data_IF_219374772502
#
_entry.id   IF_219374772502
#
_cell.length_a   1.000
_cell.length_b   1.000
_cell.length_c   1.000
_cell.angle_alpha   90.00
_cell.angle_beta   90.00
_cell.angle_gamma   90.00
#
_symmetry.space_group_name_H-M   'P 1'
#
loop_
_entity.id
_entity.type
_entity.pdbx_description
1 polymer ?
#
# COMPACT_ATOMS: atom_id res chain seq x y z
N UNK A 1 9.05 9.82 32.71
CA UNK A 1 10.74 10.17 32.66
C UNK A 1 11.38 9.44 31.93
N UNK A 2 10.65 7.99 32.06
CA UNK A 2 11.26 6.56 30.95
C UNK A 2 10.97 7.22 29.73
N UNK A 3 9.54 8.01 28.70
CA UNK A 3 8.97 7.52 27.92
C UNK A 3 9.69 8.64 27.14
N UNK A 4 9.86 9.84 27.83
CA UNK A 4 10.20 11.26 27.25
C UNK A 4 12.08 10.53 26.88
N UNK A 5 12.75 10.16 27.24
CA UNK A 5 14.34 9.49 27.14
C UNK A 5 14.10 8.48 26.16
N UNK A 6 13.01 7.83 25.82
CA UNK A 6 12.68 7.05 24.68
C UNK A 6 12.66 7.78 23.31
N UNK A 7 11.40 8.60 23.12
CA UNK A 7 11.69 9.57 22.24
C UNK A 7 12.66 10.43 21.76
N UNK A 8 13.55 11.11 22.78
CA UNK A 8 14.82 11.63 22.78
C UNK A 8 15.64 10.71 22.22
N UNK A 9 15.60 9.08 22.35
CA UNK A 9 16.94 8.08 21.75
C UNK A 9 16.26 8.15 20.34
N UNK A 10 14.88 7.89 20.28
CA UNK A 10 14.63 7.63 19.02
C UNK A 10 14.74 9.20 17.89
N UNK A 11 14.22 10.30 18.25
CA UNK A 11 14.44 11.58 17.35
C UNK A 11 15.45 11.64 17.20
N UNK A 12 16.76 11.78 18.24
CA UNK A 12 18.18 11.83 17.88
C UNK A 12 18.51 11.26 16.61
N UNK A 13 18.32 10.61 16.03
CA UNK A 13 19.20 9.63 15.18
C UNK A 13 18.33 9.55 14.34
N UNK A 14 17.11 9.75 14.22
CA UNK A 14 15.92 9.66 13.02
C UNK A 14 16.11 10.55 11.67
N UNK A 15 16.62 11.45 11.89
CA UNK A 15 16.75 12.73 10.66
C UNK A 15 18.34 12.74 10.15
N UNK A 16 19.13 12.77 8.73
CA UNK A 16 19.92 13.52 8.85
C UNK A 16 20.27 15.40 8.47
N UNK A 17 19.01 15.78 9.21
CA UNK A 17 19.37 17.27 9.09
C UNK A 17 18.87 17.40 10.27
N UNK A 18 18.73 19.02 10.64
CA UNK A 18 18.19 19.53 12.07
C UNK A 18 16.77 19.65 12.30
N UNK A 19 16.04 18.89 13.39
CA UNK A 19 14.44 18.88 13.74
C UNK A 19 14.18 19.74 14.76
N UNK A 20 13.49 20.29 15.03
CA UNK A 20 12.79 21.17 16.54
C UNK A 20 11.66 19.65 16.85
N UNK A 21 12.06 19.62 17.82
CA UNK A 21 10.84 18.73 18.91
C UNK A 21 10.03 19.50 19.13
N UNK A 22 9.10 19.78 19.71
CA UNK A 22 8.34 20.37 21.01
C UNK A 22 7.15 19.44 21.58
N UNK A 23 6.97 19.37 22.60
CA UNK A 23 6.93 17.42 23.60
C UNK A 23 5.59 18.20 24.15
N UNK A 24 4.86 17.40 24.48
CA UNK A 24 3.43 17.42 25.13
C UNK A 24 3.55 18.25 26.80
N UNK A 25 4.38 18.53 27.41
CA UNK A 25 5.23 19.02 28.18
C UNK A 25 5.38 20.33 28.15
N UNK A 26 5.35 20.58 26.59
CA UNK A 26 5.72 22.26 25.80
C UNK A 26 7.40 22.59 26.00
N UNK A 27 8.09 21.56 26.48
CA UNK A 27 9.21 21.85 26.21
C UNK A 27 9.83 21.07 24.84
N UNK A 28 10.97 22.10 24.12
CA UNK A 28 11.51 21.96 22.91
C UNK A 28 12.87 21.44 22.71
N UNK A 29 13.44 20.85 21.98
CA UNK A 29 14.63 20.61 21.76
C UNK A 29 14.92 20.74 20.03
N UNK A 30 16.36 20.33 19.94
CA UNK A 30 16.96 20.55 18.79
C UNK A 30 17.39 19.89 18.22
N UNK A 31 17.41 18.58 17.46
CA UNK A 31 18.40 17.66 17.19
C UNK A 31 18.84 17.81 15.97
N UNK A 32 20.16 17.85 15.97
CA UNK A 32 20.94 17.78 14.35
C UNK A 32 21.53 18.95 14.30
N UNK A 33 22.80 19.39 13.56
CA UNK A 33 23.50 20.96 13.82
C UNK A 33 22.58 21.65 13.23
N UNK A 34 22.31 22.63 13.13
CA UNK A 34 21.99 23.90 12.15
C UNK A 34 20.87 24.77 12.69
N UNK A 35 19.98 25.43 11.62
CA UNK A 35 19.03 26.03 12.06
C UNK A 35 17.56 25.11 11.99
N UNK A 36 16.66 24.14 12.33
CA UNK A 36 16.27 23.54 11.96
C UNK A 36 14.72 24.40 11.17
N UNK A 37 14.02 23.81 9.95
CA UNK A 37 13.41 23.81 8.85
C UNK A 37 11.97 23.47 9.22
N UNK A 38 12.11 22.39 9.96
CA UNK A 38 11.01 21.47 10.45
C UNK A 38 11.00 21.11 12.00
N UNK A 39 9.35 21.48 12.40
CA UNK A 39 9.30 21.29 13.85
C UNK A 39 8.01 20.53 13.79
N UNK A 40 8.07 18.97 14.93
CA UNK A 40 7.56 17.81 15.21
C UNK A 40 6.82 18.49 16.68
N UNK A 41 5.73 18.81 16.28
CA UNK A 41 5.10 19.17 17.87
C UNK A 41 4.16 17.75 18.48
N UNK A 42 4.55 17.51 19.51
CA UNK A 42 3.82 16.10 20.20
C UNK A 42 2.58 16.77 21.05
N UNK A 43 1.07 16.81 20.67
CA UNK A 43 0.27 17.08 21.44
C UNK A 43 -0.09 15.85 22.99
N UNK A 44 0.26 15.31 21.87
CA UNK A 44 0.14 14.19 23.21
C UNK A 44 0.95 12.74 22.61
N UNK A 45 0.74 12.11 24.18
CA UNK A 45 1.79 11.04 23.73
C UNK A 45 1.08 10.03 23.20
N UNK A 46 2.32 9.37 22.14
CA UNK A 46 1.79 7.87 21.40
C UNK A 46 2.52 6.60 22.42
N UNK A 47 1.96 6.09 22.76
CA UNK A 47 2.28 4.74 23.76
C UNK A 47 3.46 4.23 23.15
N UNK A 48 4.76 4.26 24.04
CA UNK A 48 6.05 3.59 23.65
C UNK A 48 5.71 2.00 23.02
N UNK A 49 5.01 1.58 23.64
CA UNK A 49 4.51 -0.06 23.01
C UNK A 49 4.21 -0.40 21.87
N UNK A 50 3.13 0.87 21.24
CA UNK A 50 2.75 0.93 19.58
C UNK A 50 4.02 1.52 18.86
N UNK A 51 4.76 2.42 18.83
CA UNK A 51 5.69 2.72 18.31
C UNK A 51 7.14 1.46 18.22
N UNK A 52 6.82 1.00 19.12
CA UNK A 52 7.90 -0.23 19.46
C UNK A 52 7.23 -1.14 18.44
N UNK A 53 6.02 -1.39 18.74
CA UNK A 53 5.06 -2.74 17.68
C UNK A 53 5.43 -2.36 16.32
N UNK A 54 4.97 -1.13 15.52
CA UNK A 54 4.60 -0.17 14.34
C UNK A 54 5.05 0.92 14.71
N UNK A 55 6.06 1.67 14.26
CA UNK A 55 6.93 2.76 14.18
C UNK A 55 6.01 3.65 13.32
N UNK A 56 5.67 2.78 12.13
CA UNK A 56 4.90 3.80 10.95
C UNK A 56 3.55 4.19 11.45
N UNK A 57 2.99 2.75 11.61
CA UNK A 57 1.41 3.00 11.82
C UNK A 57 1.10 4.01 13.33
N UNK A 58 1.92 3.81 14.41
CA UNK A 58 1.77 4.12 15.68
C UNK A 58 1.69 5.93 15.31
N UNK A 59 3.17 6.16 14.53
CA UNK A 59 3.05 7.99 13.93
C UNK A 59 2.37 8.22 13.36
N UNK A 60 2.04 7.57 12.46
CA UNK A 60 0.67 8.07 11.07
C UNK A 60 -0.64 7.94 11.45
N UNK A 61 -0.62 7.20 12.39
CA UNK A 61 -2.09 7.66 13.01
C UNK A 61 -2.30 8.92 14.03
N UNK A 62 -0.87 8.57 14.69
CA UNK A 62 -0.65 9.90 15.71
C UNK A 62 -1.23 10.99 14.66
N UNK A 63 -0.60 11.02 13.83
CA UNK A 63 -0.81 12.26 13.14
C UNK A 63 -1.98 12.41 12.39
N UNK A 64 -2.85 11.47 11.94
CA UNK A 64 -3.92 11.94 11.90
C UNK A 64 -4.83 11.92 12.96
N UNK A 65 -4.54 11.54 13.85
CA UNK A 65 -5.31 12.15 15.45
C UNK A 65 -5.77 13.27 15.72
N UNK A 66 -4.06 14.54 14.97
CA UNK A 66 -3.87 15.51 15.42
C UNK A 66 -3.01 15.32 16.74
N UNK A 67 -2.84 14.21 17.52
CA UNK A 67 -1.52 13.83 18.34
C UNK A 67 -0.36 14.27 17.99
N UNK A 68 0.11 14.49 16.73
CA UNK A 68 1.66 14.93 15.93
C UNK A 68 0.69 15.86 15.20
N UNK A 69 1.85 17.17 15.19
CA UNK A 69 1.63 18.05 14.06
C UNK A 69 2.96 18.57 13.07
N UNK A 70 2.95 18.76 12.36
CA UNK A 70 4.32 19.05 11.52
C UNK A 70 4.28 19.71 10.66
N UNK A 71 4.98 20.59 11.33
CA UNK A 71 5.27 22.34 10.81
C UNK A 71 6.61 22.21 9.68
N UNK A 72 6.43 22.23 8.49
CA UNK A 72 7.38 22.16 7.28
C UNK A 72 6.99 21.50 6.80
N UNK A 73 8.32 21.16 5.65
CA UNK A 73 8.23 20.01 4.84
C UNK A 73 7.86 18.39 5.03
N UNK A 74 6.80 18.27 5.20
CA UNK A 74 6.39 16.56 5.46
C UNK A 74 7.43 15.35 4.65
N UNK A 75 7.22 16.06 3.24
CA UNK A 75 8.14 14.70 2.55
C UNK A 75 9.27 14.79 3.16
N UNK A 76 10.18 16.03 3.02
CA UNK A 76 11.47 15.93 3.46
C UNK A 76 11.77 14.70 4.83
N UNK A 77 11.09 15.41 5.63
CA UNK A 77 10.92 14.81 6.82
C UNK A 77 10.64 13.14 7.07
N UNK A 78 9.62 12.57 6.21
CA UNK A 78 9.76 11.16 5.73
C UNK A 78 10.93 10.68 5.00
N UNK A 79 11.51 11.41 4.03
CA UNK A 79 12.52 10.66 3.25
C UNK A 79 13.44 10.60 4.45
N UNK A 80 14.03 11.72 5.15
CA UNK A 80 15.16 11.61 6.14
C UNK A 80 15.08 10.86 6.99
N UNK A 81 13.57 10.23 7.52
CA UNK A 81 13.45 9.39 8.33
C UNK A 81 13.80 8.07 7.39
N UNK A 82 13.33 7.47 6.25
CA UNK A 82 13.86 6.29 5.54
C UNK A 82 15.30 6.16 5.37
N UNK A 83 15.66 7.53 5.42
CA UNK A 83 17.58 7.20 5.06
C UNK A 83 18.37 6.76 6.41
N UNK A 84 17.86 7.40 7.52
CA UNK A 84 18.41 7.27 8.79
C UNK A 84 17.82 5.97 9.14
N UNK A 85 16.57 5.54 8.97
CA UNK A 85 16.26 4.29 9.40
C UNK A 85 16.81 2.89 9.42
N UNK A 86 17.83 3.20 8.22
CA UNK A 86 18.98 1.98 7.96
C UNK A 86 19.72 2.43 8.59
N UNK A 87 20.06 2.86 9.33
CA UNK A 87 21.55 2.97 9.82
C UNK A 87 21.18 2.68 11.79
N UNK A 88 19.96 3.13 12.32
CA UNK A 88 19.82 3.22 13.28
C UNK A 88 18.62 1.62 13.52
N UNK A 89 18.04 0.85 12.52
CA UNK A 89 17.51 -0.12 12.72
C UNK A 89 19.38 -1.33 12.80
N UNK A 90 19.93 -0.75 12.15
CA UNK A 90 21.03 -2.14 11.82
C UNK A 90 22.08 -1.84 12.98
N UNK A 91 22.53 -0.49 13.35
CA UNK A 91 23.12 -0.34 14.36
C UNK A 91 22.49 -0.67 15.73
N UNK A 92 21.25 -0.83 16.53
CA UNK A 92 21.60 -0.81 17.28
C UNK A 92 20.77 -1.80 18.04
N UNK A 93 21.53 -2.08 19.32
CA UNK A 93 21.23 -3.54 20.25
C UNK A 93 19.67 -3.60 21.07
N UNK A 94 18.95 -3.05 20.35
CA UNK A 94 17.58 -2.99 20.21
C UNK A 94 16.68 -4.47 19.49
N UNK A 95 17.72 -4.11 17.88
CA UNK A 95 16.92 -5.10 16.89
C UNK A 95 16.56 -6.57 17.84
N UNK A 96 17.08 -6.87 18.97
CA UNK A 96 17.01 -7.96 19.46
C UNK A 96 15.36 -8.17 20.48
N UNK A 97 14.92 -6.59 20.81
CA UNK A 97 13.83 -6.65 21.08
C UNK A 97 12.56 -6.00 20.31
N UNK A 98 12.85 -6.22 19.29
CA UNK A 98 11.64 -5.56 17.91
C UNK A 98 10.87 -6.96 18.24
N UNK A 99 9.93 -7.04 17.58
CA UNK A 99 9.10 -8.33 17.50
C UNK A 99 9.46 -8.68 16.00
N UNK A 100 9.63 -10.02 15.79
CA UNK A 100 9.61 -10.16 14.15
C UNK A 100 8.39 -10.06 13.98
N UNK A 101 7.60 -9.31 12.84
CA UNK A 101 6.48 -9.37 12.06
C UNK A 101 6.74 -10.37 11.39
N UNK A 102 5.08 -11.42 11.71
CA UNK A 102 5.85 -12.99 11.13
C UNK A 102 4.38 -12.70 10.00
N UNK A 103 4.45 -12.16 8.84
CA UNK A 103 3.80 -11.83 8.02
C UNK A 103 3.52 -13.68 7.99
N UNK A 104 2.12 -14.12 8.27
CA UNK A 104 1.29 -15.39 8.35
C UNK A 104 0.47 -15.14 7.27
N UNK A 105 0.04 -16.47 6.31
CA UNK A 105 -0.66 -16.62 5.04
C UNK A 105 -2.37 -15.65 5.94
N UNK A 106 -2.82 -15.63 7.05
CA UNK A 106 -3.90 -14.93 7.73
C UNK A 106 -3.78 -13.52 7.66
N UNK A 107 -3.14 -13.31 8.13
CA UNK A 107 -2.14 -11.84 8.47
C UNK A 107 -2.32 -11.29 6.40
N UNK A 108 -1.98 -11.57 5.66
CA UNK A 108 -2.19 -10.93 4.96
C UNK A 108 -3.56 -11.08 4.13
N UNK A 109 -4.10 -12.37 4.71
CA UNK A 109 -5.54 -12.32 4.28
C UNK A 109 -6.64 -11.03 4.64
N UNK A 110 -6.17 -10.79 5.88
CA UNK A 110 -7.45 -10.15 7.27
C UNK A 110 -6.86 -8.76 6.84
N UNK A 111 -5.20 -8.13 6.12
CA UNK A 111 -5.15 -6.69 5.65
C UNK A 111 -5.47 -6.59 4.37
N UNK A 112 -5.26 -7.83 3.94
CA UNK A 112 -6.42 -7.32 1.98
C UNK A 112 -7.96 -7.13 2.25
N UNK A 113 -8.22 -7.83 2.61
CA UNK A 113 -10.15 -7.69 2.97
C UNK A 113 -10.04 -6.82 3.53
N UNK A 114 -9.10 -6.09 4.61
CA UNK A 114 -9.54 -5.14 5.87
C UNK A 114 -9.47 -3.40 4.23
N UNK A 115 -8.41 -3.64 3.67
CA UNK A 115 -7.91 -2.64 2.27
C UNK A 115 -8.86 -2.54 1.46
N UNK A 116 -9.34 -3.48 0.83
CA UNK A 116 -10.43 -3.66 -0.07
C UNK A 116 -12.30 -4.12 0.13
N UNK A 117 -11.88 -4.39 1.31
CA UNK A 117 -13.63 -4.34 1.39
C UNK A 117 -14.77 -2.95 2.53
N UNK A 118 -13.57 -2.31 1.82
CA UNK A 118 -14.26 -0.72 1.96
C UNK A 118 -15.77 -0.48 1.36
N UNK A 119 -15.64 -1.38 0.49
CA UNK A 119 -16.73 -1.70 -0.45
C UNK A 119 -17.03 -1.22 -2.23
N UNK A 120 -17.58 -1.61 -2.91
CA UNK A 120 -17.52 -1.06 -4.21
C UNK A 120 -17.49 0.14 -4.79
N UNK A 121 -19.05 0.44 -3.75
CA UNK A 121 -19.43 2.01 -3.89
C UNK A 121 -18.31 3.01 -3.51
N UNK A 122 -17.44 2.94 -3.13
CA UNK A 122 -16.49 3.95 -2.06
C UNK A 122 -15.38 3.81 -3.61
N UNK A 123 -14.77 2.48 -3.95
CA UNK A 123 -13.93 2.26 -5.25
C UNK A 123 -14.70 3.43 -6.62
N UNK A 124 -15.69 3.02 -6.56
CA UNK A 124 -16.45 3.77 -7.73
C UNK A 124 -16.46 5.76 -7.83
N UNK A 125 -16.54 6.01 -6.60
CA UNK A 125 -16.00 7.60 -6.64
C UNK A 125 -15.19 7.95 -7.24
N UNK A 126 -13.84 7.28 -7.27
CA UNK A 126 -12.61 8.01 -7.65
C UNK A 126 -11.97 6.98 -8.57
N UNK A 127 -12.06 5.94 -8.86
CA UNK A 127 -11.48 4.93 -10.15
C UNK A 127 -12.37 5.20 -11.67
N UNK A 128 -11.47 5.10 -12.35
CA UNK A 128 -12.19 5.10 -13.96
C UNK A 128 -13.22 4.03 -13.66
N UNK A 129 -14.16 4.34 -15.20
CA UNK A 129 -15.29 2.93 -15.38
C UNK A 129 -14.86 1.99 -15.14
N UNK A 130 -13.62 1.58 -15.56
CA UNK A 130 -13.03 0.18 -15.97
C UNK A 130 -12.55 -0.49 -14.75
N UNK A 131 -12.46 0.41 -13.57
CA UNK A 131 -12.25 0.11 -12.34
C UNK A 131 -11.20 -0.51 -12.01
N UNK A 132 -9.90 0.25 -12.55
CA UNK A 132 -8.43 -0.61 -12.41
C UNK A 132 -7.69 0.03 -11.74
N UNK A 133 -7.82 -0.68 -10.71
CA UNK A 133 -7.23 -0.01 -9.20
C UNK A 133 -5.46 -0.52 -9.48
N UNK A 134 -4.77 0.01 -10.35
CA UNK A 134 -3.03 0.34 -10.36
C UNK A 134 -3.25 1.44 -11.33
N UNK A 135 -1.55 1.61 -11.61
CA UNK A 135 -1.19 2.81 -12.00
C UNK A 135 -1.18 2.64 -14.10
N UNK A 136 -1.97 3.63 -14.34
CA UNK A 136 -2.41 3.67 -15.84
C UNK A 136 -1.12 3.92 -16.80
N UNK A 137 -1.21 3.46 -18.06
CA UNK A 137 -0.47 3.95 -19.30
C UNK A 137 -0.49 5.02 -19.79
N UNK A 138 -0.13 6.36 -19.64
CA UNK A 138 -0.50 7.50 -20.84
C UNK A 138 0.37 7.41 -21.77
N UNK A 139 -0.06 7.28 -22.53
CA UNK A 139 0.63 7.38 -24.00
C UNK A 139 0.80 8.82 -24.25
N UNK A 140 2.34 9.10 -25.12
CA UNK A 140 2.39 10.48 -25.57
C UNK A 140 1.22 11.43 -26.21
N UNK A 141 0.81 12.51 -25.21
CA UNK A 141 -0.20 13.16 -25.94
C UNK A 141 -1.50 12.96 -24.81
N UNK A 142 -1.92 11.93 -24.37
CA UNK A 142 -2.87 11.71 -23.49
C UNK A 142 -2.59 11.50 -21.89
N UNK A 143 -2.79 12.47 -21.60
CA UNK A 143 -2.30 13.44 -19.67
C UNK A 143 -3.45 13.70 -19.24
N UNK A 144 -4.86 13.85 -19.79
CA UNK A 144 -6.14 14.16 -18.97
C UNK A 144 -7.66 12.76 -18.88
N UNK A 145 -6.81 11.74 -19.44
CA UNK A 145 -8.20 10.89 -19.89
C UNK A 145 -7.54 9.33 -19.19
N UNK A 146 -8.14 9.23 -17.66
CA UNK A 146 -7.19 8.41 -17.03
C UNK A 146 -7.90 7.15 -17.38
N UNK A 147 -9.52 7.12 -18.14
CA UNK A 147 -9.94 5.72 -18.83
C UNK A 147 -9.40 5.09 -20.05
N UNK A 148 -8.68 5.88 -20.93
CA UNK A 148 -8.43 5.94 -21.95
C UNK A 148 -6.21 5.04 -21.81
N UNK A 149 -5.95 5.72 -20.35
CA UNK A 149 -4.61 5.30 -20.12
C UNK A 149 -4.54 4.36 -19.30
N UNK A 150 -5.57 3.80 -18.43
CA UNK A 150 -5.84 2.50 -18.23
C UNK A 150 -6.26 1.32 -18.57
N UNK A 151 -7.18 1.85 -19.99
CA UNK A 151 -7.50 0.76 -20.95
C UNK A 151 -5.84 0.54 -21.60
N UNK A 152 -4.92 1.57 -22.26
CA UNK A 152 -4.02 1.29 -22.78
C UNK A 152 -2.76 0.67 -22.13
N UNK A 153 -2.82 0.75 -21.21
CA UNK A 153 -1.87 -0.08 -19.73
C UNK A 153 -2.58 -1.53 -19.85
N UNK A 154 -3.93 -1.59 -19.76
CA UNK A 154 -4.12 -3.08 -20.36
C UNK A 154 -4.13 -4.25 -21.51
N UNK A 155 -3.97 -3.15 -22.38
CA UNK A 155 -3.19 -3.28 -23.70
C UNK A 155 -2.23 -3.88 -23.62
N UNK A 156 -1.13 -2.53 -23.23
CA UNK A 156 -0.06 -2.77 -23.15
C UNK A 156 0.94 -3.98 -22.08
N UNK A 157 0.14 -4.56 -21.38
CA UNK A 157 0.34 -5.31 -20.30
C UNK A 157 0.30 -6.88 -21.60
N UNK A 158 -1.09 -7.06 -21.80
CA UNK A 158 -1.48 -8.25 -22.68
C UNK A 158 -0.45 -8.30 -24.05
N UNK A 159 0.28 -7.09 -24.80
CA UNK A 159 0.65 -7.28 -26.40
C UNK A 159 2.33 -8.05 -25.51
N UNK A 160 2.68 -7.39 -24.24
CA UNK A 160 3.91 -7.84 -23.94
C UNK A 160 3.88 -9.16 -23.46
N UNK A 161 3.10 -10.23 -23.51
CA UNK A 161 2.75 -11.19 -23.37
C UNK A 161 2.57 -12.29 -24.40
N UNK A 162 2.80 -11.59 -25.64
CA UNK A 162 2.56 -12.21 -27.44
C UNK A 162 1.61 -13.34 -27.05
N UNK A 163 0.33 -12.67 -26.97
CA UNK A 163 -0.65 -13.79 -26.92
C UNK A 163 -1.55 -14.22 -27.94
N UNK A 164 -1.39 -15.87 -27.94
CA UNK A 164 -1.86 -15.99 -29.18
C UNK A 164 -3.40 -17.27 -28.81
N UNK A 165 -4.44 -17.02 -29.40
CA UNK A 165 -6.29 -17.14 -29.43
C UNK A 165 -5.93 -18.61 -28.83
N UNK A 166 -6.82 -19.05 -28.02
CA UNK A 166 -6.76 -20.13 -27.16
C UNK A 166 -5.68 -20.37 -25.78
N UNK A 167 -4.67 -19.82 -26.07
CA UNK A 167 -3.85 -20.01 -25.02
C UNK A 167 -4.23 -19.77 -23.42
N UNK A 168 -3.62 -20.29 -22.24
CA UNK A 168 -4.17 -19.80 -21.68
C UNK A 168 -3.35 -18.69 -20.35
N UNK A 169 -4.05 -18.05 -19.70
CA UNK A 169 -3.78 -16.73 -18.87
C UNK A 169 -3.86 -17.03 -17.31
N UNK A 170 -3.44 -16.40 -16.90
CA UNK A 170 -3.40 -16.38 -15.20
C UNK A 170 -3.48 -15.21 -14.50
N UNK A 171 -4.36 -14.32 -14.51
CA UNK A 171 -4.21 -13.08 -13.37
C UNK A 171 -4.47 -13.32 -12.01
N UNK A 172 -3.25 -13.22 -11.46
CA UNK A 172 -3.00 -13.34 -9.97
C UNK A 172 -3.66 -12.06 -9.49
N UNK A 173 -4.32 -11.56 -8.99
CA UNK A 173 -4.87 -10.26 -8.14
C UNK A 173 -5.76 -9.43 -8.81
N UNK A 174 -6.64 -9.90 -9.53
CA UNK A 174 -7.37 -9.92 -11.29
C UNK A 174 -8.37 -8.71 -10.40
N UNK A 175 -8.58 -8.46 -9.68
CA UNK A 175 -9.50 -7.35 -9.08
C UNK A 175 -11.06 -7.25 -9.51
N UNK A 176 -11.29 -6.55 -9.77
CA UNK A 176 -13.18 -6.11 -11.12
C UNK A 176 -12.86 -7.41 -12.10
N UNK A 177 -11.66 -7.23 -12.57
CA UNK A 177 -11.63 -8.05 -13.75
C UNK A 177 -11.29 -7.95 -14.81
N UNK A 178 -10.96 -6.19 -14.83
CA UNK A 178 -10.96 -5.67 -16.69
C UNK A 178 -9.86 -6.13 -17.16
N UNK A 179 -8.63 -6.61 -16.62
CA UNK A 179 -7.25 -7.65 -17.29
C UNK A 179 -8.17 -8.53 -18.08
N UNK A 180 -8.54 -9.68 -16.82
CA UNK A 180 -8.83 -10.88 -17.99
C UNK A 180 -10.41 -10.91 -18.68
N UNK A 181 -10.84 -9.87 -18.43
CA UNK A 181 -12.01 -10.20 -19.40
C UNK A 181 -11.80 -9.35 -20.80
N UNK A 182 -11.04 -8.39 -20.79
CA UNK A 182 -10.50 -7.78 -22.12
C UNK A 182 -9.40 -8.84 -22.43
N UNK A 183 -8.82 -9.62 -22.12
CA UNK A 183 -8.04 -10.76 -22.45
C UNK A 183 -8.80 -12.10 -22.91
N UNK A 184 -10.11 -12.18 -22.27
CA UNK A 184 -10.52 -13.29 -23.16
C UNK A 184 -11.86 -12.75 -24.14
N UNK A 185 -12.22 -11.48 -23.89
CA UNK A 185 -12.56 -11.14 -25.37
C UNK A 185 -12.43 -10.72 -26.18
N UNK A 186 -10.83 -9.28 -26.13
CA UNK A 186 -10.58 -8.94 -27.14
C UNK A 186 -9.39 -9.90 -27.96
N UNK A 187 -8.44 -11.21 -27.20
CA UNK A 187 -7.28 -11.57 -27.17
C UNK A 187 -8.06 -13.58 -27.64
N UNK A 188 -8.96 -13.88 -27.32
CA UNK A 188 -9.46 -14.80 -27.34
C UNK A 188 -8.48 -15.57 -26.31
N UNK A 189 -8.27 -15.49 -25.11
CA UNK A 189 -7.40 -16.34 -24.07
C UNK A 189 -8.36 -16.92 -23.08
N UNK A 190 -8.12 -18.35 -22.67
CA UNK A 190 -8.73 -18.83 -22.20
C UNK A 190 -8.00 -18.22 -19.81
N UNK A 191 -8.80 -17.36 -19.37
CA UNK A 191 -8.11 -16.91 -18.27
C UNK A 191 -8.98 -17.37 -17.42
N UNK A 192 -8.02 -17.82 -16.11
CA UNK A 192 -7.69 -17.56 -14.57
C UNK A 192 -7.61 -16.73 -13.97
N UNK A 193 -8.44 -15.82 -13.12
CA UNK A 193 -8.28 -14.75 -12.32
C UNK A 193 -8.57 -15.29 -10.88
N UNK A 194 -7.71 -14.69 -10.04
CA UNK A 194 -7.83 -15.63 -8.56
C UNK A 194 -7.59 -13.75 -7.57
N UNK A 195 -8.38 -13.57 -6.43
CA UNK A 195 -8.83 -12.36 -6.39
C UNK A 195 -8.70 -12.83 -4.48
N UNK A 196 -8.43 -11.80 -3.62
CA UNK A 196 -8.77 -12.24 -2.19
C UNK A 196 -9.48 -11.63 -1.53
N UNK A 197 -10.45 -10.38 -2.26
CA UNK A 197 -11.49 -9.78 -1.48
C UNK A 197 -12.82 -10.16 -1.92
N UNK A 198 -13.73 -10.54 -0.93
CA UNK A 198 -15.01 -10.93 -1.21
C UNK A 198 -15.77 -9.95 -1.61
N UNK A 199 -15.60 -8.55 -1.76
CA UNK A 199 -16.10 -7.75 -2.55
C UNK A 199 -16.23 -7.88 -3.87
N UNK A 200 -14.92 -7.98 -4.22
CA UNK A 200 -14.30 -7.96 -5.72
C UNK A 200 -14.80 -9.22 -6.35
N UNK A 201 -14.75 -10.47 -5.73
CA UNK A 201 -15.49 -11.89 -6.37
C UNK A 201 -16.72 -11.93 -6.91
N UNK A 202 -17.81 -11.13 -6.01
CA UNK A 202 -19.38 -11.38 -7.01
C UNK A 202 -18.86 -10.18 -8.14
N UNK A 203 -18.47 -8.99 -8.20
CA UNK A 203 -18.54 -8.49 -8.80
C UNK A 203 -17.70 -8.95 -10.17
N UNK A 204 -16.58 -9.48 -10.03
CA UNK A 204 -15.79 -10.17 -11.14
C UNK A 204 -16.71 -11.28 -12.02
N UNK A 205 -17.28 -12.04 -11.04
CA UNK A 205 -18.19 -13.44 -11.60
C UNK A 205 -19.54 -12.83 -12.28
N UNK A 206 -20.13 -12.05 -11.78
CA UNK A 206 -20.77 -11.48 -12.52
C UNK A 206 -20.80 -10.19 -13.75
N UNK A 207 -19.35 -9.44 -14.15
CA UNK A 207 -18.80 -9.29 -14.99
C UNK A 207 -18.90 -10.28 -16.15
N UNK A 208 -17.98 -11.40 -15.61
CA UNK A 208 -17.44 -12.48 -16.67
C UNK A 208 -18.83 -13.52 -16.98
N UNK A 209 -20.21 -13.56 -15.96
CA UNK A 209 -20.72 -14.44 -16.68
C UNK A 209 -21.48 -14.64 -17.97
N UNK A 210 -20.86 -13.74 -18.99
CA UNK A 210 -21.26 -13.77 -20.64
C UNK A 210 -20.13 -14.66 -21.14
N UNK A 211 -18.92 -15.03 -20.85
CA UNK A 211 -17.50 -15.34 -20.92
C UNK A 211 -17.17 -16.74 -19.88
N UNK A 212 -18.05 -17.42 -19.79
CA UNK A 212 -17.75 -18.79 -18.67
C UNK A 212 -16.97 -19.39 -19.58
N UNK A 213 -16.91 -19.85 -20.68
CA UNK A 213 -16.32 -20.72 -21.65
C UNK A 213 -14.46 -19.97 -21.84
N UNK A 214 -14.40 -18.86 -21.36
CA UNK A 214 -13.01 -18.71 -21.39
C UNK A 214 -12.69 -17.86 -20.32
N UNK A 215 -13.51 -17.66 -18.63
CA UNK A 215 -13.12 -17.33 -17.99
C UNK A 215 -13.49 -18.46 -16.62
N UNK A 216 -12.14 -18.21 -16.12
CA UNK A 216 -12.74 -18.98 -14.91
C UNK A 216 -12.10 -18.34 -13.38
N UNK A 217 -13.00 -17.86 -12.53
CA UNK A 217 -12.37 -17.30 -11.11
C UNK A 217 -12.05 -18.28 -9.86
N UNK A 218 -11.49 -18.06 -8.86
CA UNK A 218 -11.42 -18.56 -7.84
C UNK A 218 -11.19 -17.83 -6.66
N UNK A 219 -12.14 -18.23 -6.08
CA UNK A 219 -11.50 -17.37 -4.25
C UNK A 219 -10.60 -18.02 -3.71
N UNK A 220 -10.43 -16.95 -3.05
CA UNK A 220 -8.76 -17.11 -2.25
C UNK A 220 -8.86 -18.70 -1.34
N UNK A 221 -10.07 -19.21 -0.79
CA UNK A 221 -9.98 -20.27 -0.04
C UNK A 221 -10.14 -21.26 -1.18
N UNK A 222 -9.70 -21.24 -2.01
CA UNK A 222 -9.66 -22.16 -3.78
C UNK A 222 -8.72 -22.55 -4.19
N UNK A 223 -7.59 -21.88 -4.07
CA UNK A 223 -5.92 -21.69 -4.67
C UNK A 223 -4.74 -22.86 -3.79
N UNK A 224 -5.81 -23.65 -4.44
CA UNK A 224 -4.77 -25.13 -4.48
C UNK A 224 -3.42 -24.45 -5.36
N UNK A 225 -2.53 -24.42 -4.95
CA UNK A 225 -0.91 -24.22 -6.12
C UNK A 225 -1.26 -25.27 -7.02
N UNK A 226 -1.31 -26.65 -6.94
CA UNK A 226 -1.61 -27.58 -7.51
C UNK A 226 -2.63 -27.61 -8.86
N UNK A 227 -3.33 -26.75 -8.26
CA UNK A 227 -4.92 -26.38 -10.24
C UNK A 227 -4.16 -25.64 -10.59
N UNK A 228 -3.27 -24.81 -10.42
CA UNK A 228 -3.00 -23.82 -11.03
C UNK A 228 -2.13 -23.75 -12.21
N UNK A 229 -1.27 -24.91 -12.21
CA UNK A 229 0.00 -25.65 -12.85
C UNK A 229 -0.55 -26.76 -13.52
#
# INVERSE_FOLDING_TARGET
>A
MLEKTFYKMMLSKSFPFPVKVTYWDGKSEVYGNGTPEIEIVFNEKIPMSDITRNASLALGEGYMDKKIEIHGDIQKLIFGAYESAGSFMRSSKFRKFLPKQKHTEKQSEEDVQSHYDIGNDFYKMWLDPTMTYSCAYFEEGNTDDLEKAQIAKVHHILNKLHPEEGKTLLDIGCGWGTLMLTAAKEYGLKVTGVTLSEEQYPAVVNAAACYDRYIRILPHDKIIVDQIL
#
